data_IF_947954563204
#
_entry.id   IF_947954563204
#
_cell.length_a   1.000
_cell.length_b   1.000
_cell.length_c   1.000
_cell.angle_alpha   90.00
_cell.angle_beta   90.00
_cell.angle_gamma   90.00
#
_symmetry.space_group_name_H-M   'P 1'
#
loop_
_entity.id
_entity.type
_entity.pdbx_description
1 polymer ?
#
# COMPACT_ATOMS: atom_id res chain seq x y z
N UNK A 1 16.40 -9.39 -10.76
CA UNK A 1 17.11 -7.87 -10.38
C UNK A 1 16.76 -6.65 -9.25
N UNK A 2 17.04 -6.37 -8.36
CA UNK A 2 16.61 -5.30 -7.81
C UNK A 2 15.91 -3.94 -8.46
N UNK A 3 14.12 -3.92 -8.54
CA UNK A 3 13.53 -3.41 -9.66
C UNK A 3 13.14 -1.97 -9.38
N UNK A 4 13.02 -1.40 -10.56
CA UNK A 4 12.69 -0.09 -10.55
C UNK A 4 11.80 0.92 -9.90
N UNK A 5 12.77 1.96 -8.96
CA UNK A 5 11.43 2.62 -8.37
C UNK A 5 10.89 3.80 -8.99
N UNK A 6 10.01 4.14 -8.77
CA UNK A 6 9.22 5.37 -9.62
C UNK A 6 9.05 6.09 -8.12
N UNK A 7 9.54 7.01 -7.61
CA UNK A 7 9.55 7.77 -6.68
C UNK A 7 9.09 9.15 -6.52
N UNK A 8 7.59 10.03 -5.93
CA UNK A 8 7.33 11.19 -6.11
C UNK A 8 8.00 11.98 -4.93
N UNK A 9 9.46 12.87 -5.32
CA UNK A 9 9.67 13.53 -4.07
C UNK A 9 11.05 13.49 -3.43
N UNK A 10 10.92 14.13 -2.35
CA UNK A 10 12.17 13.37 -1.13
C UNK A 10 11.80 13.05 -0.21
N UNK A 11 10.93 11.90 -0.12
CA UNK A 11 10.23 11.69 0.88
C UNK A 11 10.96 10.56 1.71
N UNK A 12 11.71 9.87 1.27
CA UNK A 12 12.64 8.51 1.34
C UNK A 12 13.46 8.92 2.58
N UNK A 13 14.03 10.03 3.11
CA UNK A 13 14.65 10.59 4.26
C UNK A 13 14.05 10.28 5.47
N UNK A 14 12.50 9.77 5.55
CA UNK A 14 11.63 10.23 6.74
C UNK A 14 11.99 9.18 7.50
N UNK A 15 11.90 7.83 7.25
CA UNK A 15 11.67 6.62 8.05
C UNK A 15 13.25 6.12 7.67
N UNK A 16 14.30 6.15 6.96
CA UNK A 16 15.38 5.50 6.96
C UNK A 16 14.91 4.06 6.37
N UNK A 17 13.69 4.09 5.76
CA UNK A 17 12.97 3.21 4.66
C UNK A 17 13.90 2.57 3.43
N UNK A 18 14.98 1.84 3.62
CA UNK A 18 15.84 1.76 2.34
C UNK A 18 15.02 0.64 1.24
N UNK A 19 14.97 1.08 -0.10
CA UNK A 19 14.20 0.28 -0.85
C UNK A 19 14.90 -1.35 -1.26
N UNK A 20 15.81 -1.38 -0.28
CA UNK A 20 15.51 -2.98 0.31
C UNK A 20 14.21 -3.52 0.61
N UNK A 21 13.72 -2.76 1.63
CA UNK A 21 12.60 -2.93 2.35
C UNK A 21 11.25 -4.42 1.44
N UNK A 22 11.04 -3.21 0.10
CA UNK A 22 9.92 -3.84 -1.01
C UNK A 22 10.42 -4.71 -1.56
N UNK A 23 11.67 -5.81 -1.77
CA UNK A 23 12.17 -6.11 -2.69
C UNK A 23 12.35 -7.87 -1.77
N UNK A 24 11.61 -8.31 -0.88
CA UNK A 24 12.16 -9.75 -0.72
C UNK A 24 10.14 -10.05 -0.48
N UNK A 25 10.10 -11.39 -1.11
CA UNK A 25 9.08 -11.93 -1.34
C UNK A 25 7.73 -12.73 0.40
N UNK A 26 8.62 -12.82 0.95
CA UNK A 26 8.40 -12.61 2.56
C UNK A 26 6.55 -11.91 3.48
N UNK A 27 6.34 -12.71 3.99
CA UNK A 27 5.44 -11.86 4.94
C UNK A 27 5.80 -10.57 5.33
N UNK A 28 5.10 -9.39 4.83
CA UNK A 28 5.43 -8.24 5.44
C UNK A 28 5.37 -7.89 6.84
N UNK A 29 4.56 -8.49 7.46
CA UNK A 29 4.46 -8.29 8.64
C UNK A 29 5.94 -8.75 9.54
N UNK A 30 6.52 -9.55 9.35
CA UNK A 30 7.75 -10.19 9.47
C UNK A 30 9.00 -9.31 9.24
N UNK A 31 8.97 -8.57 7.95
CA UNK A 31 10.01 -7.91 6.92
C UNK A 31 9.64 -6.19 7.65
N UNK A 32 8.35 -5.94 7.54
CA UNK A 32 8.54 -4.46 8.26
C UNK A 32 8.80 -4.20 9.89
N UNK A 33 8.70 -5.23 10.33
CA UNK A 33 9.27 -5.09 12.20
C UNK A 33 10.78 -4.89 12.33
N UNK A 34 11.83 -5.62 10.94
CA UNK A 34 13.10 -5.54 10.64
C UNK A 34 13.76 -4.44 10.19
N UNK A 35 12.99 -3.59 9.42
CA UNK A 35 13.25 -2.57 8.58
C UNK A 35 13.14 -1.13 8.95
N UNK A 36 11.78 -1.71 9.95
CA UNK A 36 11.06 -0.11 10.85
C UNK A 36 11.23 -0.71 12.06
N UNK A 37 11.85 -0.47 12.99
CA UNK A 37 11.70 -1.56 14.09
C UNK A 37 10.39 -0.81 14.98
N UNK A 38 10.18 0.76 14.97
CA UNK A 38 9.32 1.30 15.27
C UNK A 38 7.53 1.28 14.45
N UNK A 39 7.55 0.13 13.40
CA UNK A 39 6.32 0.61 12.40
C UNK A 39 5.73 -0.82 13.48
N UNK A 40 4.34 -0.54 13.80
CA UNK A 40 3.35 -1.54 14.24
C UNK A 40 2.32 -2.11 12.84
N UNK A 41 2.99 -2.83 11.80
CA UNK A 41 1.62 -3.22 10.71
C UNK A 41 0.92 -4.04 11.35
N UNK A 42 -0.19 -3.54 10.71
CA UNK A 42 -1.82 -3.81 10.75
C UNK A 42 -2.93 -4.06 9.18
N UNK A 43 -3.11 -5.07 9.57
CA UNK A 43 -4.28 -5.08 8.35
C UNK A 43 -5.40 -4.87 8.54
N UNK A 44 -6.48 -3.43 8.14
CA UNK A 44 -7.67 -3.51 9.06
C UNK A 44 -8.87 -3.86 8.71
N UNK A 45 -9.73 -4.40 9.42
CA UNK A 45 -10.80 -4.96 9.09
C UNK A 45 -12.27 -3.59 8.85
N UNK A 46 -13.01 -4.01 7.59
CA UNK A 46 -13.92 -2.99 7.30
C UNK A 46 -15.14 -4.15 6.40
N UNK A 47 -16.02 -3.60 6.09
CA UNK A 47 -16.96 -4.02 5.44
C UNK A 47 -17.90 -3.31 4.39
N UNK A 48 -18.62 -3.27 3.48
CA UNK A 48 -20.10 -2.42 3.32
C UNK A 48 -20.52 -3.10 1.69
N UNK A 49 -21.81 -2.29 1.52
CA UNK A 49 -22.17 -2.76 0.19
C UNK A 49 -21.89 -3.05 -1.29
N UNK A 50 -21.39 -4.02 -1.35
CA UNK A 50 -20.88 -3.78 -3.29
C UNK A 50 -22.27 -4.20 -4.21
N UNK A 51 -22.14 -3.04 -5.01
CA UNK A 51 -23.60 -2.93 -5.84
C UNK A 51 -24.34 -2.86 -5.18
N UNK A 52 -25.18 -2.31 -4.15
CA UNK A 52 -26.27 -2.52 -3.40
C UNK A 52 -26.07 -3.82 -2.43
N UNK A 53 -25.58 -4.41 -2.78
CA UNK A 53 -25.32 -5.81 -2.07
C UNK A 53 -24.55 -5.97 -0.52
N UNK A 54 -25.05 -6.51 0.79
CA UNK A 54 -23.94 -6.47 1.67
C UNK A 54 -23.16 -8.45 1.47
N UNK A 55 -21.79 -7.98 1.22
CA UNK A 55 -21.02 -9.38 0.99
C UNK A 55 -20.98 -9.92 2.63
N UNK A 56 -20.90 -9.39 3.56
CA UNK A 56 -19.65 -9.99 5.06
C UNK A 56 -19.21 -8.88 4.87
N UNK A 57 -18.01 -9.52 6.06
CA UNK A 57 -16.57 -8.53 6.48
C UNK A 57 -15.53 -8.87 5.02
N UNK A 58 -15.03 -7.52 5.13
CA UNK A 58 -14.15 -7.10 4.42
C UNK A 58 -12.85 -6.85 4.82
N UNK A 59 -11.91 -6.21 4.60
CA UNK A 59 -10.58 -5.80 5.31
C UNK A 59 -9.63 -5.12 4.05
N UNK A 60 -8.67 -4.96 4.41
CA UNK A 60 -7.36 -4.30 3.86
C UNK A 60 -6.94 -6.02 3.05
N UNK A 61 -7.31 -6.45 1.98
CA UNK A 61 -7.08 -7.74 1.48
C UNK A 61 -5.76 -8.15 1.01
N UNK A 62 -5.00 -7.33 0.73
CA UNK A 62 -4.13 -6.51 -0.32
C UNK A 62 -3.10 -5.41 0.48
N UNK A 63 -3.60 -5.13 1.60
CA UNK A 63 -2.75 -3.79 1.91
C UNK A 63 -2.12 -4.10 3.70
N UNK A 64 -1.27 -3.28 3.95
CA UNK A 64 -0.58 -3.33 4.98
C UNK A 64 -0.66 -1.91 5.81
N UNK A 65 -1.36 -1.19 6.82
CA UNK A 65 -0.81 0.03 7.55
C UNK A 65 0.60 -0.71 8.03
N UNK A 66 1.56 0.08 7.46
CA UNK A 66 2.91 -0.11 8.10
C UNK A 66 2.61 0.63 9.56
N UNK A 67 2.35 1.64 9.73
CA UNK A 67 2.24 2.74 10.37
C UNK A 67 1.69 4.32 10.58
N UNK A 68 1.77 5.02 11.87
CA UNK A 68 1.53 6.45 11.38
C UNK A 68 2.80 7.31 11.40
N UNK A 69 2.91 8.21 10.78
CA UNK A 69 3.81 9.56 11.42
C UNK A 69 3.44 10.60 11.34
N UNK A 70 4.14 10.95 12.91
CA UNK A 70 3.85 12.27 12.66
C UNK A 70 4.70 12.93 12.07
N UNK A 71 4.57 14.09 11.41
CA UNK A 71 5.53 15.29 10.58
C UNK A 71 5.60 16.08 11.48
N UNK A 72 6.97 17.01 11.50
CA UNK A 72 7.39 17.99 11.85
C UNK A 72 6.30 19.36 12.09
N UNK A 73 5.03 19.73 11.67
CA UNK A 73 4.14 20.29 11.77
C UNK A 73 2.97 19.72 12.52
N UNK A 74 3.38 18.57 13.64
CA UNK A 74 2.22 18.14 14.38
C UNK A 74 1.72 17.08 13.82
N UNK A 75 1.13 16.93 11.92
CA UNK A 75 -0.03 16.40 11.30
C UNK A 75 0.91 14.91 11.52
N UNK A 76 0.04 14.05 11.76
CA UNK A 76 -0.05 12.53 11.18
C UNK A 76 -0.55 11.87 9.88
N UNK A 77 0.27 11.23 9.11
CA UNK A 77 0.47 10.45 8.15
C UNK A 77 0.46 8.57 7.96
N UNK A 78 -0.47 8.44 7.79
CA UNK A 78 -0.47 6.55 7.51
C UNK A 78 0.34 6.59 6.29
N UNK A 79 0.88 5.04 6.42
CA UNK A 79 1.80 4.56 5.66
C UNK A 79 1.43 3.44 5.25
N UNK A 80 0.28 3.57 4.18
CA UNK A 80 -0.13 1.85 3.78
C UNK A 80 0.41 1.30 2.73
N UNK A 81 1.10 0.47 2.66
CA UNK A 81 1.83 -0.73 1.65
C UNK A 81 0.31 -1.80 0.68
N UNK A 82 0.51 -1.10 0.00
CA UNK A 82 -0.54 -1.62 -1.21
C UNK A 82 0.10 -3.07 -1.90
N UNK A 83 -0.38 -4.58 -1.98
CA UNK A 83 0.31 -5.71 -2.83
C UNK A 83 1.61 -6.59 -1.62
N UNK A 84 1.25 -5.53 -0.30
CA UNK A 84 2.25 -5.97 0.65
C UNK A 84 2.02 -7.70 0.91
N UNK A 85 1.14 -8.70 0.26
CA UNK A 85 1.21 -9.98 0.13
C UNK A 85 -0.65 -10.41 1.12
N UNK A 86 -0.37 -11.23 1.59
CA UNK A 86 -1.68 -11.84 2.09
C UNK A 86 -1.62 -11.40 3.61
N UNK A 87 -3.26 -11.08 3.91
CA UNK A 87 -3.73 -10.99 5.03
C UNK A 87 -4.61 -11.85 5.54
N UNK A 88 -5.54 -11.84 6.88
CA UNK A 88 -6.59 -12.64 6.93
C UNK A 88 -7.99 -12.11 6.68
N UNK A 89 -7.72 -11.06 5.59
CA UNK A 89 -8.60 -10.48 4.58
C UNK A 89 -8.92 -10.56 3.46
N UNK A 90 -7.83 -11.25 2.84
CA UNK A 90 -7.46 -11.89 1.38
C UNK A 90 -8.66 -12.34 0.67
N UNK A 91 -9.36 -13.58 1.70
CA UNK A 91 -9.93 -14.27 1.13
C UNK A 91 -9.49 -15.46 0.03
N UNK A 92 -10.17 -14.92 -1.26
CA UNK A 92 -9.52 -16.16 -2.22
C UNK A 92 -8.49 -15.25 -3.05
N UNK A 93 -8.56 -13.91 -2.79
CA UNK A 93 -6.77 -13.35 -3.05
C UNK A 93 -5.54 -13.95 -2.64
N UNK A 94 -4.65 -13.71 -4.07
CA UNK A 94 -3.66 -13.69 -4.03
C UNK A 94 -2.69 -12.62 -2.74
N UNK A 95 -3.27 -11.59 -2.54
CA UNK A 95 -2.51 -10.22 -1.71
C UNK A 95 -1.84 -9.20 -2.30
N UNK A 96 -1.68 -9.50 -4.11
CA UNK A 96 -0.39 -9.11 -4.41
C UNK A 96 -1.44 -7.83 -5.50
N UNK A 97 -0.68 -6.80 -5.74
CA UNK A 97 -0.85 -5.93 -6.71
C UNK A 97 0.24 -5.98 -8.00
N UNK A 98 0.23 -5.72 -9.13
CA UNK A 98 0.40 -5.86 -10.43
C UNK A 98 1.61 -4.19 -10.86
N UNK A 99 2.10 -4.43 -11.45
CA UNK A 99 3.15 -3.10 -12.18
C UNK A 99 1.88 -1.86 -12.39
N UNK A 100 0.90 -2.96 -14.17
CA UNK A 100 0.16 -1.85 -14.55
C UNK A 100 -1.07 -0.62 -13.24
N UNK A 101 -1.69 -2.10 -12.11
CA UNK A 101 -2.30 -1.23 -11.34
C UNK A 101 -1.83 0.24 -10.48
N UNK A 102 -0.29 -0.68 -10.08
CA UNK A 102 0.52 0.40 -9.07
C UNK A 102 1.07 1.54 -9.94
N UNK A 103 1.46 1.90 -11.05
CA UNK A 103 1.66 2.88 -12.30
C UNK A 103 0.60 3.81 -12.09
N UNK A 104 -0.45 3.24 -12.49
CA UNK A 104 -2.02 3.74 -12.46
C UNK A 104 -2.84 4.41 -11.13
N UNK A 105 -2.70 4.07 -10.05
CA UNK A 105 -2.39 4.67 -9.03
C UNK A 105 -2.03 5.67 -8.43
N UNK A 106 -0.44 4.99 -8.76
CA UNK A 106 0.54 6.54 -8.57
C UNK A 106 0.27 7.51 -9.56
N UNK A 107 0.06 7.65 -11.07
CA UNK A 107 -0.12 8.73 -11.80
C UNK A 107 -1.40 9.62 -11.33
N UNK A 108 -2.63 8.75 -10.92
CA UNK A 108 -4.11 9.30 -10.74
C UNK A 108 -3.86 9.91 -9.72
N UNK A 109 -3.10 9.48 -8.64
CA UNK A 109 -3.05 10.09 -7.44
C UNK A 109 -2.05 11.55 -7.03
N UNK A 110 -1.09 11.24 -7.74
CA UNK A 110 0.03 13.06 -7.97
C UNK A 110 -0.62 13.61 -8.76
N UNK A 111 -1.68 13.29 -10.08
CA UNK A 111 -2.42 13.98 -10.60
C UNK A 111 -3.46 14.80 -10.35
N UNK A 112 -4.17 14.16 -9.43
CA UNK A 112 -4.97 14.95 -8.60
C UNK A 112 -4.85 15.47 -7.98
N UNK A 113 -3.96 15.31 -7.07
CA UNK A 113 -2.87 16.16 -6.45
C UNK A 113 -2.30 17.85 -6.43
N UNK A 114 -1.82 17.15 -7.94
CA UNK A 114 -1.25 18.27 -8.37
C UNK A 114 -2.79 19.14 -8.99
N UNK A 115 -3.52 18.61 -9.83
CA UNK A 115 -4.78 20.02 -10.04
C UNK A 115 -5.59 20.23 -8.44
N UNK A 116 -4.88 20.23 -7.45
CA UNK A 116 -5.75 20.65 -6.12
C UNK A 116 -6.82 20.21 -5.81
N UNK A 117 -6.79 18.89 -6.13
CA UNK A 117 -8.34 17.91 -5.73
C UNK A 117 -7.78 17.02 -4.95
N UNK A 118 -8.39 17.01 -3.39
CA UNK A 118 -7.93 16.11 -2.41
C UNK A 118 -8.09 14.60 -2.61
N UNK A 119 -6.99 14.52 -2.36
CA UNK A 119 -6.62 12.28 -2.68
C UNK A 119 -5.59 11.73 -1.98
N UNK A 120 -5.48 10.63 -1.89
CA UNK A 120 -4.49 9.89 -1.47
C UNK A 120 -3.20 9.91 -1.90
N UNK A 121 -2.18 10.42 -1.31
CA UNK A 121 -0.51 10.26 -2.00
C UNK A 121 0.02 9.06 -2.53
N UNK A 122 0.84 9.14 -3.56
CA UNK A 122 1.82 7.73 -3.78
C UNK A 122 2.95 8.38 -3.44
N UNK A 123 3.82 7.48 -3.00
CA UNK A 123 4.85 7.95 -2.75
C UNK A 123 5.96 7.50 -3.69
N UNK A 124 5.65 5.97 -3.53
CA UNK A 124 7.00 5.18 -4.35
C UNK A 124 6.81 3.33 -4.96
N UNK A 125 6.68 3.30 -6.10
CA UNK A 125 6.02 2.22 -6.45
C UNK A 125 7.73 1.11 -6.32
N UNK A 126 7.10 0.13 -6.52
CA UNK A 126 8.62 -1.47 -6.63
C UNK A 126 7.93 -2.58 -7.05
N UNK A 127 9.10 -2.79 -7.98
CA UNK A 127 8.77 -3.79 -9.10
C UNK A 127 9.44 -4.72 -8.17
N UNK A 128 9.03 -5.97 -8.64
CA UNK A 128 9.46 -7.61 -8.30
C UNK A 128 9.51 -8.02 -9.51
N UNK A 129 10.42 -9.36 -9.74
CA UNK A 129 10.54 -10.52 -10.84
C UNK A 129 9.28 -11.59 -10.22
N UNK A 130 8.56 -11.23 -9.36
CA UNK A 130 7.35 -12.25 -8.69
C UNK A 130 6.22 -12.01 -9.89
N UNK A 131 5.92 -13.51 -10.37
CA UNK A 131 4.81 -13.33 -11.32
C UNK A 131 3.47 -13.49 -10.84
N UNK A 132 2.61 -12.99 -10.83
CA UNK A 132 1.48 -12.76 -10.48
C UNK A 132 0.19 -12.83 -11.69
N UNK A 133 -0.75 -13.87 -11.39
CA UNK A 133 -1.55 -14.35 -12.60
C UNK A 133 -2.74 -13.56 -12.52
N UNK A 134 -3.14 -13.13 -13.39
CA UNK A 134 -4.78 -12.43 -13.62
C UNK A 134 -4.84 -13.13 -14.91
N UNK A 135 -5.51 -12.04 -15.67
CA UNK A 135 -5.72 -12.24 -17.13
C UNK A 135 -4.83 -12.66 -17.86
N UNK A 136 -3.11 -12.36 -17.56
CA UNK A 136 -2.15 -12.52 -18.17
C UNK A 136 -1.48 -12.81 -16.91
N UNK A 137 -0.23 -13.66 -17.24
CA UNK A 137 1.15 -13.48 -15.94
C UNK A 137 1.32 -12.18 -16.33
N UNK A 138 1.49 -11.30 -15.22
CA UNK A 138 1.70 -10.27 -14.89
C UNK A 138 3.15 -9.62 -13.62
N UNK A 139 3.83 -8.73 -13.64
CA UNK A 139 4.59 -8.81 -12.47
C UNK A 139 4.35 -7.94 -11.75
N UNK A 140 4.17 -8.70 -10.23
CA UNK A 140 4.33 -8.04 -8.70
C UNK A 140 4.94 -6.78 -8.80
N UNK A 141 3.94 -5.68 -8.20
CA UNK A 141 4.80 -4.80 -7.91
C UNK A 141 3.91 -4.13 -6.02
N UNK A 142 4.28 -3.19 -5.28
CA UNK A 142 3.65 -2.66 -4.66
C UNK A 142 3.88 -1.23 -4.53
N UNK A 143 2.57 -0.69 -3.79
CA UNK A 143 2.70 1.02 -3.96
C UNK A 143 2.52 1.46 -2.67
N UNK A 144 3.83 2.37 -2.05
CA UNK A 144 3.19 2.80 -0.78
C UNK A 144 2.74 4.32 -0.88
N UNK A 145 1.48 4.34 -0.53
CA UNK A 145 0.46 5.48 0.09
C UNK A 145 0.68 6.13 1.03
N UNK A 146 0.24 7.35 1.05
CA UNK A 146 0.27 8.65 2.13
C UNK A 146 -0.97 9.36 2.31
N UNK A 147 -1.55 9.28 3.53
CA UNK A 147 -2.86 9.80 3.88
C UNK A 147 -3.08 10.06 5.27
N UNK A 148 -3.64 11.42 5.52
CA UNK A 148 -4.27 11.49 7.21
C UNK A 148 -4.96 10.22 7.89
N UNK A 149 -5.81 9.54 6.93
CA UNK A 149 -6.70 8.47 7.05
C UNK A 149 -6.84 7.29 6.32
N UNK A 150 -6.63 6.35 6.49
CA UNK A 150 -7.27 5.20 5.77
C UNK A 150 -9.12 4.84 6.55
N UNK A 151 -9.22 5.45 7.55
CA UNK A 151 -10.91 5.44 7.52
C UNK A 151 -11.83 5.38 6.72
N UNK A 152 -12.66 4.62 6.22
CA UNK A 152 -13.85 4.41 5.27
C UNK A 152 -15.54 4.25 5.51
N UNK A 153 -16.10 4.92 5.16
CA UNK A 153 -17.68 5.27 5.67
C UNK A 153 -18.03 3.10 5.94
N UNK A 154 -17.39 2.43 6.03
CA UNK A 154 -17.99 1.16 5.92
C UNK A 154 -16.99 0.42 6.88
N UNK A 155 -16.22 1.19 7.63
CA UNK A 155 -15.81 0.94 9.15
C UNK A 155 -16.77 1.47 10.18
N UNK A 156 -17.26 1.92 10.26
CA UNK A 156 -18.60 1.98 11.02
C UNK A 156 -19.89 1.08 10.96
#
# INVERSE_FOLDING_TARGET
>A
MPGCFITAGRWLTIWGLTPRFLQRRSRVSGVAKRYCPACKPLAQVYSGHQFGVWPGNWGDGRGILLGEQQLADGRKVDWHLKGAGLTPYSRMGDGRAVLRSTIREFLASEAMHALGIPTTRALTIVTSDTPVQRETVEQGAMLLRVSESHLRFRAF
#
